data_IF_683482763214
#
_entry.id   IF_683482763214
#
_cell.length_a   1.000
_cell.length_b   1.000
_cell.length_c   1.000
_cell.angle_alpha   90.00
_cell.angle_beta   90.00
_cell.angle_gamma   90.00
#
_symmetry.space_group_name_H-M   'P 1'
#
loop_
_entity.id
_entity.type
_entity.pdbx_description
1 polymer ?
#
# COMPACT_ATOMS: atom_id res chain seq x y z
N UNK A 1 -29.21 34.93 -5.58
CA UNK A 1 -27.64 33.78 -4.46
C UNK A 1 -28.64 32.74 -4.57
N UNK A 2 -29.79 32.21 -4.62
CA UNK A 2 -29.80 30.88 -4.35
C UNK A 2 -29.73 29.73 -5.91
N UNK A 3 -29.02 30.55 -6.66
CA UNK A 3 -28.36 29.96 -8.09
C UNK A 3 -26.89 29.26 -7.89
N UNK A 4 -26.41 30.49 -6.49
CA UNK A 4 -25.08 30.66 -6.76
C UNK A 4 -24.22 29.65 -5.61
N UNK A 5 -25.47 29.39 -4.58
CA UNK A 5 -25.65 28.07 -3.20
C UNK A 5 -25.77 26.68 -4.18
N UNK A 6 -26.71 26.90 -5.19
CA UNK A 6 -26.74 25.55 -5.46
C UNK A 6 -25.23 25.10 -6.16
N UNK A 7 -25.00 26.01 -7.29
CA UNK A 7 -23.55 25.63 -8.20
C UNK A 7 -22.16 25.35 -7.45
N UNK A 8 -22.10 25.82 -6.43
CA UNK A 8 -21.52 25.62 -5.34
C UNK A 8 -21.54 24.12 -4.04
N UNK A 9 -22.94 23.69 -4.44
CA UNK A 9 -22.91 22.41 -4.08
C UNK A 9 -22.88 21.77 -4.70
N UNK A 10 -23.31 21.80 -6.48
CA UNK A 10 -22.97 20.70 -7.28
C UNK A 10 -21.49 20.36 -7.40
N UNK A 11 -20.91 21.44 -7.96
CA UNK A 11 -19.37 21.58 -7.55
C UNK A 11 -18.51 20.93 -6.88
N UNK A 12 -19.04 21.13 -5.43
CA UNK A 12 -18.50 20.00 -4.45
C UNK A 12 -18.81 18.75 -4.42
N UNK A 13 -19.98 18.61 -4.66
CA UNK A 13 -20.33 17.26 -5.00
C UNK A 13 -19.64 16.42 -5.90
N UNK A 14 -19.09 17.03 -6.88
CA UNK A 14 -18.39 16.76 -8.14
C UNK A 14 -16.95 16.55 -8.31
N UNK A 15 -16.30 17.20 -6.69
CA UNK A 15 -15.01 17.47 -7.10
C UNK A 15 -14.75 16.55 -5.81
N UNK A 16 -15.24 15.82 -5.45
CA UNK A 16 -14.76 14.36 -4.71
C UNK A 16 -14.03 13.58 -5.16
N UNK A 17 -12.46 13.91 -4.75
CA UNK A 17 -11.30 13.21 -5.58
C UNK A 17 -11.52 11.76 -5.48
N UNK A 18 -11.66 10.70 -6.45
CA UNK A 18 -11.96 9.39 -6.13
C UNK A 18 -11.14 8.53 -4.88
N UNK A 19 -11.50 8.12 -3.88
CA UNK A 19 -10.86 7.50 -3.05
C UNK A 19 -9.44 6.73 -3.46
N UNK A 20 -8.41 7.04 -2.98
CA UNK A 20 -7.08 6.28 -3.48
C UNK A 20 -7.03 5.32 -3.12
N UNK A 21 -7.09 4.13 -3.41
CA UNK A 21 -6.61 2.70 -3.10
C UNK A 21 -5.06 2.62 -2.42
N UNK A 22 -5.02 2.46 -1.16
CA UNK A 22 -3.67 1.86 -0.61
C UNK A 22 -3.47 0.84 -0.27
N UNK A 23 -2.57 0.08 -0.35
CA UNK A 23 -2.37 -1.03 0.49
C UNK A 23 -2.13 -2.58 -1.00
N UNK A 24 -3.08 -3.49 0.01
CA UNK A 24 -2.81 -4.53 -1.00
C UNK A 24 -4.19 -4.73 -2.45
N UNK A 25 -4.05 -5.03 -3.52
CA UNK A 25 -5.52 -5.35 -4.07
C UNK A 25 -4.85 -6.28 -5.37
N UNK A 26 -6.20 -6.93 -5.73
CA UNK A 26 -6.08 -7.23 -6.82
C UNK A 26 -5.82 -6.34 -8.37
N UNK A 27 -4.89 -6.50 -9.22
CA UNK A 27 -5.15 -6.11 -10.81
C UNK A 27 -5.81 -7.29 -11.92
N UNK A 28 -6.78 -6.82 -12.37
CA UNK A 28 -7.56 -7.17 -13.09
C UNK A 28 -7.25 -7.24 -14.81
N UNK A 29 -6.27 -6.28 -14.86
CA UNK A 29 -5.39 -5.80 -16.53
C UNK A 29 -5.08 -7.27 -16.67
N UNK A 30 -5.27 -7.51 -17.99
CA UNK A 30 -4.49 -8.89 -18.40
C UNK A 30 -3.20 -8.90 -19.52
N UNK A 31 -3.05 -7.60 -19.86
CA UNK A 31 -1.79 -6.97 -20.22
C UNK A 31 -1.01 -5.67 -20.39
N UNK A 32 -0.48 -5.38 -20.37
CA UNK A 32 0.22 -3.96 -20.83
C UNK A 32 0.46 -2.93 -19.27
N UNK A 33 0.02 -1.54 -19.46
CA UNK A 33 0.62 -0.90 -18.34
C UNK A 33 -0.68 -1.12 -17.11
N UNK A 34 0.27 -1.24 -15.95
CA UNK A 34 -0.70 -1.50 -14.68
C UNK A 34 -1.16 0.02 -14.59
N UNK A 35 -2.59 -0.23 -13.69
CA UNK A 35 -2.67 1.27 -12.77
C UNK A 35 -1.90 1.68 -12.16
N UNK A 36 -1.43 3.01 -11.74
CA UNK A 36 -0.56 3.26 -10.53
C UNK A 36 -1.08 3.10 -9.02
N UNK A 37 -0.34 2.16 -8.22
CA UNK A 37 -0.32 1.56 -7.42
C UNK A 37 0.03 2.41 -6.11
N UNK A 38 -0.68 2.45 -5.06
CA UNK A 38 -0.04 3.11 -4.26
C UNK A 38 0.01 2.73 -2.83
N UNK A 39 1.31 2.12 -2.21
CA UNK A 39 1.99 1.93 -0.70
C UNK A 39 1.92 2.55 0.31
N UNK A 40 2.25 2.58 0.94
CA UNK A 40 2.86 2.47 2.20
C UNK A 40 4.13 2.12 2.77
N UNK A 41 4.83 2.22 2.94
CA UNK A 41 6.07 2.06 3.35
C UNK A 41 6.53 2.15 4.93
N UNK A 42 6.36 0.66 5.24
CA UNK A 42 6.96 0.91 7.12
C UNK A 42 8.34 1.22 6.82
N UNK A 43 9.42 1.91 8.34
CA UNK A 43 10.56 2.42 8.03
C UNK A 43 11.71 1.77 7.65
N UNK A 44 11.40 0.60 7.28
CA UNK A 44 12.60 -0.63 6.29
C UNK A 44 11.79 -1.69 5.39
N UNK A 45 11.21 -0.60 4.79
CA UNK A 45 10.75 -1.64 3.38
C UNK A 45 11.22 -1.85 2.24
N UNK A 46 11.08 -2.91 1.50
CA UNK A 46 11.58 -4.18 0.17
C UNK A 46 10.28 -3.72 -0.80
N UNK A 47 10.42 -3.10 -1.49
CA UNK A 47 9.83 -3.49 -3.11
C UNK A 47 10.39 -4.57 -3.88
N UNK A 48 9.86 -5.65 -3.78
CA UNK A 48 10.13 -7.14 -4.53
C UNK A 48 8.80 -7.29 -6.03
N UNK A 49 9.14 -7.81 -7.07
CA UNK A 49 8.13 -8.82 -7.68
C UNK A 49 8.66 -9.97 -7.27
N UNK A 50 7.35 -10.78 -7.43
CA UNK A 50 7.06 -12.51 -7.69
C UNK A 50 7.58 -12.56 -8.90
N UNK A 51 7.80 -13.32 -9.08
CA UNK A 51 8.24 -13.85 -10.85
C UNK A 51 8.60 -15.72 -10.84
N UNK A 52 7.90 -16.43 -11.31
CA UNK A 52 7.71 -17.50 -11.34
C UNK A 52 8.50 -17.98 -9.54
N UNK A 53 7.72 -17.88 -8.37
CA UNK A 53 8.16 -17.39 -7.18
C UNK A 53 9.49 -17.08 -6.52
N UNK A 54 9.70 -16.50 -7.43
CA UNK A 54 11.02 -16.08 -7.01
C UNK A 54 11.03 -14.32 -6.55
N UNK A 55 11.43 -14.25 -5.76
CA UNK A 55 11.20 -12.86 -5.26
C UNK A 55 12.52 -11.79 -5.89
N UNK A 56 12.50 -11.01 -6.71
CA UNK A 56 13.69 -9.94 -6.82
C UNK A 56 13.26 -8.25 -6.68
N UNK A 57 14.16 -8.19 -6.38
CA UNK A 57 13.91 -6.94 -6.01
C UNK A 57 13.76 -5.69 -6.92
N UNK A 58 13.19 -5.14 -6.67
CA UNK A 58 12.45 -3.58 -7.94
C UNK A 58 13.33 -2.14 -6.70
N UNK A 59 14.28 -1.52 -7.68
CA UNK A 59 14.55 -0.09 -7.19
C UNK A 59 14.06 0.73 -7.74
N UNK A 60 14.11 2.02 -7.18
CA UNK A 60 13.40 3.27 -8.16
C UNK A 60 14.27 4.28 -8.25
N UNK A 61 14.61 4.96 -9.38
CA UNK A 61 15.19 5.88 -10.04
C UNK A 61 14.61 6.70 -10.58
N UNK A 62 15.19 7.96 -10.87
CA UNK A 62 14.84 8.73 -11.68
C UNK A 62 13.31 8.81 -12.47
N UNK A 63 12.57 8.46 -11.53
CA UNK A 63 11.03 8.43 -11.82
C UNK A 63 10.58 6.96 -12.18
N UNK A 64 11.66 5.96 -12.50
CA UNK A 64 11.45 4.60 -13.01
C UNK A 64 11.37 3.52 -11.97
N UNK A 65 11.23 2.93 -12.18
CA UNK A 65 10.91 1.48 -11.33
C UNK A 65 11.97 0.21 -12.25
N UNK A 66 12.99 0.10 -11.91
CA UNK A 66 13.91 -0.86 -12.22
C UNK A 66 14.14 -2.34 -11.36
N UNK A 67 14.06 -3.96 -12.18
CA UNK A 67 14.37 -5.09 -11.79
C UNK A 67 15.63 -5.27 -11.63
N UNK A 68 16.21 -5.69 -10.23
CA UNK A 68 17.42 -5.99 -10.24
C UNK A 68 18.28 -4.92 -10.76
N UNK A 69 17.99 -3.54 -10.46
CA UNK A 69 18.62 -2.47 -10.59
C UNK A 69 19.24 -1.71 -12.39
N UNK A 70 19.00 -2.49 -12.93
CA UNK A 70 19.24 -2.48 -14.42
C UNK A 70 17.96 -1.98 -15.39
N UNK A 71 17.24 -3.49 -15.20
CA UNK A 71 16.05 -3.40 -16.35
C UNK A 71 15.20 -2.44 -16.18
N UNK A 72 14.62 -1.55 -17.13
CA UNK A 72 13.78 -0.63 -16.51
C UNK A 72 12.08 -1.68 -16.82
N UNK A 73 10.96 -1.35 -15.72
CA UNK A 73 10.16 -2.24 -15.41
C UNK A 73 8.92 -1.47 -15.28
N UNK A 74 9.08 -0.27 -15.02
CA UNK A 74 7.65 0.53 -14.78
C UNK A 74 7.70 2.29 -14.97
N UNK A 75 6.85 2.89 -15.17
CA UNK A 75 7.03 4.20 -14.93
C UNK A 75 5.84 4.71 -15.21
N UNK A 76 5.26 5.65 -14.45
CA UNK A 76 6.21 6.65 -13.28
C UNK A 76 5.93 5.95 -12.13
N UNK A 77 7.07 5.59 -11.43
CA UNK A 77 7.66 5.18 -9.79
C UNK A 77 8.08 6.80 -9.01
N UNK A 78 7.59 6.55 -8.15
CA UNK A 78 8.12 7.66 -7.07
C UNK A 78 7.61 7.27 -5.95
N UNK A 79 8.82 7.73 -5.16
CA UNK A 79 8.62 7.35 -3.40
C UNK A 79 8.96 8.86 -2.56
N UNK A 80 7.33 8.98 -1.93
CA UNK A 80 7.00 10.26 -1.27
C UNK A 80 7.70 10.74 0.26
N UNK A 81 8.32 11.20 0.05
CA UNK A 81 9.21 11.43 1.44
C UNK A 81 7.93 12.06 2.76
N UNK A 82 7.73 11.04 3.57
CA UNK A 82 6.88 12.02 4.34
C UNK A 82 7.11 13.59 5.21
N UNK A 83 6.41 15.03 4.94
CA UNK A 83 7.07 16.06 5.54
C UNK A 83 6.63 15.89 6.75
N UNK A 84 7.18 15.25 7.77
CA UNK A 84 6.95 15.80 8.99
C UNK A 84 7.72 16.87 9.69
N UNK A 85 7.24 18.52 9.45
CA UNK A 85 7.49 19.70 9.83
C UNK A 85 7.94 19.04 11.31
N UNK A 86 8.73 19.12 11.78
CA UNK A 86 9.63 19.83 13.20
C UNK A 86 9.62 21.13 13.22
N UNK A 87 8.86 21.91 13.74
CA UNK A 87 8.75 23.20 13.75
C UNK A 87 8.75 23.73 15.17
N UNK A 88 9.88 22.92 16.16
CA UNK A 88 10.07 22.86 17.34
C UNK A 88 10.76 22.32 18.19
N UNK A 89 12.21 21.94 17.95
CA UNK A 89 13.23 21.57 19.25
C UNK A 89 14.25 22.54 18.98
N UNK A 90 15.56 22.23 19.66
CA UNK A 90 16.79 23.26 20.38
C UNK A 90 17.77 23.11 19.47
N UNK A 91 18.69 23.77 18.94
CA UNK A 91 19.76 24.59 18.64
C UNK A 91 20.63 23.10 18.74
N UNK A 92 21.11 22.56 18.14
CA UNK A 92 22.31 21.20 18.32
C UNK A 92 23.71 21.46 17.37
N UNK A 93 24.91 21.13 18.30
CA UNK A 93 26.32 20.61 18.19
C UNK A 93 26.49 19.32 17.35
N UNK A 94 26.94 19.32 16.50
CA UNK A 94 28.04 18.06 15.79
C UNK A 94 29.30 18.39 15.59
N UNK A 95 30.19 17.52 16.26
CA UNK A 95 31.49 17.28 16.21
C UNK A 95 32.16 15.90 15.46
N UNK A 96 32.76 15.89 14.37
CA UNK A 96 33.29 14.55 13.91
C UNK A 96 34.96 14.09 14.51
N UNK A 97 34.41 13.08 15.24
CA UNK A 97 35.67 12.66 15.32
C UNK A 97 36.60 11.73 14.85
N UNK A 98 37.85 11.12 14.39
CA UNK A 98 38.79 10.80 13.31
C UNK A 98 38.47 9.16 13.05
N UNK A 99 37.84 8.54 13.50
CA UNK A 99 37.35 7.05 13.63
C UNK A 99 36.15 6.75 12.99
N UNK A 100 35.55 7.83 11.78
CA UNK A 100 34.63 7.62 10.97
C UNK A 100 33.31 7.59 11.87
N UNK A 101 33.11 8.13 13.04
CA UNK A 101 31.91 8.10 13.84
C UNK A 101 31.45 9.33 14.38
N UNK A 102 30.15 9.75 13.89
CA UNK A 102 29.18 11.22 13.85
C UNK A 102 28.79 10.88 14.91
N UNK A 103 29.19 11.73 16.37
CA UNK A 103 28.99 11.33 17.91
C UNK A 103 28.07 12.95 17.81
N UNK A 104 26.39 12.78 17.66
CA UNK A 104 25.83 13.79 18.23
C UNK A 104 25.29 14.25 19.90
N UNK A 105 25.98 15.20 20.33
CA UNK A 105 26.26 15.10 21.78
C UNK A 105 24.75 16.36 22.07
N UNK A 106 24.08 15.23 22.71
CA UNK A 106 22.84 16.67 23.20
C UNK A 106 22.89 16.86 24.39
N UNK A 107 23.27 18.17 24.33
CA UNK A 107 23.29 19.15 25.87
C UNK A 107 22.14 19.93 26.44
N UNK A 108 20.94 18.60 27.09
CA UNK A 108 19.74 19.23 27.34
C UNK A 108 20.69 19.18 28.96
N UNK A 109 20.13 20.94 29.49
CA UNK A 109 20.58 21.13 30.98
C UNK A 109 20.40 20.33 32.51
N UNK A 110 20.38 19.33 32.07
CA UNK A 110 20.21 18.02 33.25
C UNK A 110 20.12 16.48 33.38
N UNK A 111 20.79 16.16 31.76
CA UNK A 111 21.15 15.06 31.96
C UNK A 111 21.47 14.59 29.91
N UNK A 112 22.61 13.77 30.53
CA UNK A 112 23.48 13.36 29.83
C UNK A 112 23.24 11.95 28.91
N UNK A 113 23.08 11.72 27.76
CA UNK A 113 22.81 10.43 27.23
C UNK A 113 23.55 10.75 25.44
N UNK A 114 24.48 9.80 25.63
CA UNK A 114 25.00 9.27 24.41
C UNK A 114 24.62 8.26 23.54
N UNK A 115 24.53 8.64 22.02
CA UNK A 115 23.25 7.63 21.30
C UNK A 115 24.84 7.72 19.87
N UNK A 116 25.13 6.22 20.13
CA UNK A 116 25.99 5.62 19.12
C UNK A 116 24.69 5.16 17.99
N UNK A 117 24.54 5.22 17.14
CA UNK A 117 24.22 4.95 16.00
C UNK A 117 24.73 4.08 14.74
N UNK A 118 25.28 2.55 14.07
CA UNK A 118 25.16 1.94 13.23
C UNK A 118 24.93 2.16 12.11
N UNK A 119 25.77 2.25 11.32
CA UNK A 119 25.86 2.20 9.94
C UNK A 119 25.54 1.32 8.64
N UNK A 120 24.42 1.20 8.10
CA UNK A 120 24.35 -0.15 7.30
C UNK A 120 23.93 0.17 6.18
N UNK A 121 24.19 -0.98 5.33
CA UNK A 121 24.74 -0.32 3.42
C UNK A 121 23.40 -0.24 2.63
N UNK A 122 22.47 -0.11 3.31
CA UNK A 122 20.96 0.07 2.27
C UNK A 122 20.00 1.45 2.05
N UNK A 123 20.40 2.18 2.93
CA UNK A 123 19.79 3.46 2.66
C UNK A 123 20.86 5.19 3.21
N UNK A 124 21.00 5.90 2.13
CA UNK A 124 21.89 6.87 1.96
C UNK A 124 20.69 7.71 3.13
N UNK A 125 21.45 7.98 3.89
CA UNK A 125 20.87 9.47 4.78
C UNK A 125 22.31 10.39 4.44
N UNK A 126 22.21 11.42 3.59
CA UNK A 126 23.01 12.52 3.49
C UNK A 126 22.36 13.50 4.77
N UNK A 127 23.44 13.51 5.35
CA UNK A 127 23.61 14.88 6.32
C UNK A 127 24.21 15.80 5.71
N UNK A 128 23.25 17.22 5.16
CA UNK A 128 23.61 18.11 4.91
C UNK A 128 23.52 18.85 5.82
N UNK A 129 24.92 19.34 5.69
CA UNK A 129 25.12 20.80 6.97
C UNK A 129 25.09 22.03 6.15
N UNK A 130 24.19 22.99 5.43
CA UNK A 130 24.28 23.99 5.16
C UNK A 130 24.64 25.59 6.05
N UNK A 131 26.04 25.75 6.37
CA UNK A 131 26.25 26.53 7.22
C UNK A 131 25.73 28.41 6.47
N UNK A 132 24.53 28.71 6.41
CA UNK A 132 24.00 29.54 6.38
C UNK A 132 24.49 31.05 7.48
N UNK A 133 24.81 31.97 7.33
CA UNK A 133 25.60 32.90 8.00
C UNK A 133 25.02 33.77 9.26
N UNK A 134 24.44 33.09 9.54
CA UNK A 134 23.64 33.76 11.05
C UNK A 134 23.21 32.29 11.95
N UNK A 135 24.37 31.68 12.95
CA UNK A 135 24.09 30.68 14.11
C UNK A 135 23.05 29.60 13.74
N UNK A 136 22.39 29.55 12.97
CA UNK A 136 21.60 28.17 12.96
C UNK A 136 21.95 27.13 11.87
N UNK A 137 22.14 26.37 11.94
CA UNK A 137 22.52 24.67 11.62
C UNK A 137 21.17 23.87 11.47
N UNK A 138 20.60 24.23 10.37
CA UNK A 138 19.25 23.14 10.39
C UNK A 138 20.14 21.75 9.76
N UNK A 139 19.59 20.93 10.96
CA UNK A 139 19.46 19.27 10.50
C UNK A 139 18.36 18.94 9.61
N UNK A 140 19.05 18.21 8.39
CA UNK A 140 17.83 17.07 7.75
C UNK A 140 17.84 16.13 8.24
N UNK A 141 17.06 15.60 8.74
CA UNK A 141 17.12 14.16 8.83
C UNK A 141 16.12 13.69 7.80
N UNK A 142 16.91 12.40 7.20
CA UNK A 142 16.29 11.67 6.06
C UNK A 142 14.89 11.08 7.11
N UNK A 143 14.10 11.16 6.76
CA UNK A 143 12.46 10.26 7.23
C UNK A 143 12.77 9.20 6.30
N UNK A 144 12.47 8.40 6.85
CA UNK A 144 12.24 6.91 5.92
C UNK A 144 10.97 7.06 5.02
N UNK A 145 10.92 6.89 3.94
CA UNK A 145 10.31 7.39 3.03
C UNK A 145 8.48 6.47 3.48
N UNK A 146 7.59 7.48 3.34
CA UNK A 146 6.19 6.68 3.84
C UNK A 146 5.60 6.22 2.99
N UNK A 147 5.57 6.49 1.77
CA UNK A 147 5.10 5.64 0.69
C UNK A 147 5.34 6.33 -1.22
N UNK A 148 4.76 4.90 -1.66
CA UNK A 148 5.58 4.51 -3.24
C UNK A 148 4.58 4.74 -3.76
N UNK A 149 4.24 5.24 -5.26
CA UNK A 149 3.68 4.95 -5.89
C UNK A 149 4.09 4.35 -7.11
N UNK A 150 3.45 3.17 -7.89
CA UNK A 150 3.77 2.51 -8.95
C UNK A 150 3.34 1.94 -10.08
N UNK A 151 3.82 2.46 -11.32
CA UNK A 151 2.72 2.22 -12.42
C UNK A 151 3.53 0.79 -13.28
N UNK A 152 3.22 -0.19 -13.81
CA UNK A 152 4.83 -1.16 -14.11
C UNK A 152 3.85 -1.05 -15.50
N UNK A 153 5.11 -1.38 -16.28
CA UNK A 153 4.59 -1.59 -18.04
C UNK A 153 4.53 -2.81 -18.36
N UNK A 154 4.46 -3.29 -17.84
CA UNK A 154 3.54 -4.98 -18.09
C UNK A 154 3.15 -5.72 -17.23
N UNK A 155 1.66 -5.92 -17.08
CA UNK A 155 1.17 -6.94 -15.92
C UNK A 155 1.52 -7.96 -15.53
N UNK A 156 1.63 -8.76 -17.30
CA UNK A 156 1.61 -10.07 -17.31
C UNK A 156 3.33 -10.66 -16.42
N UNK A 157 3.89 -9.92 -16.67
CA UNK A 157 5.42 -10.29 -16.61
C UNK A 157 5.59 -10.83 -14.74
N UNK A 158 4.73 -10.57 -14.05
CA UNK A 158 4.86 -11.30 -12.56
C UNK A 158 3.57 -11.42 -12.01
N UNK A 159 4.22 -12.57 -11.60
CA UNK A 159 2.72 -12.54 -10.53
C UNK A 159 2.26 -11.67 -9.51
N UNK A 160 3.11 -10.92 -8.39
CA UNK A 160 2.33 -9.93 -7.72
C UNK A 160 3.84 -9.05 -7.41
N UNK A 161 3.21 -8.13 -6.69
CA UNK A 161 4.30 -6.67 -6.55
C UNK A 161 3.73 -6.67 -5.06
N UNK A 162 5.41 -7.04 -4.23
CA UNK A 162 4.94 -7.19 -2.64
C UNK A 162 6.29 -6.65 -1.96
N UNK A 163 4.80 -5.38 -1.13
CA UNK A 163 6.00 -4.60 -0.08
C UNK A 163 6.27 -5.39 1.37
N UNK A 164 7.69 -5.89 1.75
CA UNK A 164 7.91 -6.39 2.58
C UNK A 164 8.73 -5.46 3.66
N UNK A 165 8.17 -6.23 4.64
CA UNK A 165 8.88 -5.25 5.88
C UNK A 165 9.62 -6.43 6.71
N UNK A 166 10.86 -5.99 6.78
CA UNK A 166 11.75 -7.22 7.42
C UNK A 166 11.53 -9.04 6.81
N UNK A 167 10.50 -9.49 7.66
CA UNK A 167 9.90 -10.58 7.30
C UNK A 167 8.67 -10.98 7.39
N UNK A 168 8.10 -9.59 7.09
CA UNK A 168 6.47 -10.15 6.49
C UNK A 168 5.92 -8.93 5.83
N UNK A 169 4.89 -9.94 4.90
CA UNK A 169 4.26 -8.93 4.18
C UNK A 169 2.84 -7.68 4.57
N UNK A 170 3.42 -6.82 3.99
CA UNK A 170 2.51 -5.07 4.52
C UNK A 170 1.46 -5.32 3.54
N UNK A 171 2.21 -4.79 2.43
CA UNK A 171 1.16 -5.16 1.53
C UNK A 171 1.86 -5.93 -0.15
N UNK A 172 0.38 -5.99 -0.66
CA UNK A 172 1.10 -6.82 -2.26
C UNK A 172 -0.14 -6.75 -3.31
N UNK A 173 0.39 -5.91 -4.63
CA UNK A 173 -0.68 -6.41 -6.11
C UNK A 173 -0.14 -7.45 -6.24
N UNK A 174 -1.80 -7.97 -6.57
CA UNK A 174 -1.50 -9.66 -7.11
C UNK A 174 -2.45 -9.21 -8.87
N UNK A 175 -1.54 -9.95 -9.16
CA UNK A 175 -2.24 -9.78 -10.97
C UNK A 175 -3.07 -11.04 -11.40
N UNK A 176 -3.93 -11.19 -11.49
CA UNK A 176 -4.88 -11.84 -11.70
C UNK A 176 -5.64 -11.23 -13.03
N UNK A 177 -5.29 -12.11 -14.23
CA UNK A 177 -5.84 -11.15 -15.37
C UNK A 177 -7.07 -11.82 -16.23
N UNK A 178 -8.14 -10.69 -15.87
CA UNK A 178 -9.41 -10.75 -16.21
C UNK A 178 -10.11 -11.21 -14.72
N UNK A 179 -9.83 -10.97 -13.81
CA UNK A 179 -10.15 -11.16 -12.43
C UNK A 179 -10.19 -12.98 -11.95
N UNK A 180 -9.55 -13.66 -12.99
CA UNK A 180 -9.78 -15.26 -13.25
C UNK A 180 -8.93 -15.85 -12.08
N UNK A 181 -9.54 -15.96 -10.56
CA UNK A 181 -8.92 -16.44 -9.63
C UNK A 181 -8.43 -17.58 -9.79
N UNK A 182 -7.39 -18.44 -10.19
CA UNK A 182 -7.11 -19.86 -10.29
C UNK A 182 -7.04 -20.32 -8.96
N UNK A 183 -7.64 -21.49 -9.23
CA UNK A 183 -7.87 -22.30 -7.77
C UNK A 183 -6.07 -22.49 -7.23
N UNK A 184 -6.45 -22.91 -5.95
CA UNK A 184 -4.86 -22.65 -5.17
C UNK A 184 -4.52 -24.30 -5.85
N UNK A 185 -3.34 -24.35 -5.98
CA UNK A 185 -2.26 -25.62 -6.33
C UNK A 185 -2.17 -26.49 -4.83
N UNK A 186 -2.65 -27.50 -5.12
CA UNK A 186 -2.47 -28.77 -3.77
C UNK A 186 -0.72 -29.01 -4.55
N UNK A 187 0.11 -28.44 -3.09
CA UNK A 187 1.68 -28.20 -3.40
C UNK A 187 2.04 -30.18 -3.61
N UNK A 188 2.74 -30.17 -4.34
CA UNK A 188 3.70 -31.60 -4.83
C UNK A 188 4.29 -31.99 -3.53
N UNK A 189 4.68 -31.24 -2.58
CA UNK A 189 5.52 -30.79 -1.36
C UNK A 189 4.13 -31.00 0.05
N UNK A 190 3.00 -31.27 -0.29
CA UNK A 190 2.50 -30.54 1.18
C UNK A 190 1.85 -29.04 1.50
N UNK A 191 2.86 -28.36 0.44
CA UNK A 191 2.22 -27.23 0.85
C UNK A 191 0.92 -26.64 0.28
N UNK A 192 0.29 -25.98 1.04
CA UNK A 192 -1.16 -25.44 0.56
C UNK A 192 -0.79 -23.71 0.05
N UNK A 193 -1.48 -23.85 -0.98
CA UNK A 193 -1.48 -22.24 -1.34
C UNK A 193 -2.55 -21.24 -0.69
N UNK A 194 -2.38 -19.95 -0.43
CA UNK A 194 -3.62 -19.24 0.07
C UNK A 194 -4.55 -19.14 -1.01
N UNK A 195 -6.00 -18.87 -0.85
CA UNK A 195 -7.19 -18.64 -1.65
C UNK A 195 -6.95 -17.23 -1.70
N UNK A 196 -7.08 -16.39 -2.61
CA UNK A 196 -6.99 -15.30 -3.60
C UNK A 196 -8.64 -15.11 -3.44
N UNK A 197 -9.68 -15.60 -4.34
CA UNK A 197 -10.96 -15.61 -4.26
C UNK A 197 -11.57 -15.48 -2.95
N UNK A 198 -11.59 -16.10 -1.94
CA UNK A 198 -12.03 -15.98 -0.33
C UNK A 198 -11.65 -14.56 0.13
N UNK A 199 -10.28 -14.68 0.12
CA UNK A 199 -10.24 -13.07 0.28
C UNK A 199 -10.12 -12.19 0.21
N UNK A 200 -10.54 -12.06 -1.36
CA UNK A 200 -11.11 -10.51 -2.22
C UNK A 200 -12.41 -10.56 -1.79
N UNK A 201 -12.23 -8.72 -1.50
CA UNK A 201 -11.18 -7.61 -1.63
C UNK A 201 -10.08 -7.71 -0.82
N UNK A 202 -9.13 -7.26 -1.18
CA UNK A 202 -7.57 -7.43 -0.37
C UNK A 202 -7.74 -6.25 0.28
N UNK A 203 -8.33 -4.88 -0.11
CA UNK A 203 -8.47 -3.84 0.01
C UNK A 203 -10.29 -3.92 0.71
N UNK A 204 -10.53 -3.13 2.19
CA UNK A 204 -11.54 -2.50 2.71
C UNK A 204 -11.59 -1.21 3.00
N UNK A 205 -12.74 -0.35 3.15
CA UNK A 205 -12.66 0.72 4.17
C UNK A 205 -13.63 0.98 4.58
N UNK A 206 -13.16 1.29 6.13
CA UNK A 206 -13.74 1.12 7.47
C UNK A 206 -14.25 2.34 7.87
N UNK A 207 -13.80 3.20 6.94
CA UNK A 207 -14.57 4.53 8.14
C UNK A 207 -16.03 4.42 8.36
N UNK A 208 -16.07 4.84 10.03
CA UNK A 208 -17.48 4.69 10.52
C UNK A 208 -17.79 3.07 11.46
N UNK A 209 -17.56 2.29 10.57
CA UNK A 209 -17.78 1.10 10.75
C UNK A 209 -17.00 1.06 12.16
N UNK A 210 -17.49 -0.05 13.23
CA UNK A 210 -16.80 -0.23 14.47
C UNK A 210 -16.36 -2.03 14.26
N UNK A 211 -16.28 -2.57 13.46
CA UNK A 211 -15.92 -4.18 12.76
C UNK A 211 -15.77 -4.01 10.83
N UNK A 212 -14.68 -5.02 10.63
CA UNK A 212 -14.58 -4.99 9.21
C UNK A 212 -14.35 -6.66 9.53
N UNK A 213 -15.58 -7.36 8.68
CA UNK A 213 -15.57 -8.89 8.63
C UNK A 213 -14.10 -9.14 7.33
N UNK A 214 -13.17 -10.14 7.69
CA UNK A 214 -12.38 -11.02 6.33
C UNK A 214 -12.77 -12.12 6.49
N UNK A 215 -12.33 -12.40 5.10
CA UNK A 215 -12.90 -13.89 5.06
C UNK A 215 -10.76 -14.70 4.43
N UNK A 216 -10.79 -15.61 5.07
CA UNK A 216 -9.35 -16.00 4.73
C UNK A 216 -9.57 -17.85 4.02
N UNK A 217 -9.33 -18.36 3.22
CA UNK A 217 -9.21 -19.73 3.14
C UNK A 217 -7.12 -20.23 2.79
N UNK A 218 -6.88 -21.41 2.91
CA UNK A 218 -6.27 -22.13 2.48
C UNK A 218 -6.74 -24.01 1.61
N UNK A 219 -5.52 -24.50 0.16
CA UNK A 219 -6.03 -25.10 0.14
C UNK A 219 -5.85 -26.56 0.99
N UNK A 220 -6.70 -27.46 0.76
CA UNK A 220 -7.10 -29.09 1.28
C UNK A 220 -7.69 -28.50 2.56
N UNK A 221 -9.01 -29.30 2.53
CA UNK A 221 -9.99 -29.12 3.63
C UNK A 221 -9.60 -30.13 4.47
N UNK A 222 -8.68 -31.52 4.18
CA UNK A 222 -8.02 -32.14 5.19
C UNK A 222 -6.71 -31.90 5.38
N UNK A 223 -5.87 -31.07 4.66
CA UNK A 223 -4.82 -31.21 5.08
C UNK A 223 -4.29 -30.96 6.54
N UNK A 224 -2.91 -30.72 7.19
CA UNK A 224 -2.23 -30.58 8.33
C UNK A 224 -1.37 -29.33 7.41
N UNK A 225 -1.07 -28.84 6.85
CA UNK A 225 -0.13 -27.86 6.59
C UNK A 225 -0.55 -26.55 7.51
N UNK A 226 0.41 -26.65 7.85
CA UNK A 226 0.58 -24.67 8.92
C UNK A 226 -0.16 -23.77 8.51
N UNK A 227 -0.79 -22.82 9.02
CA UNK A 227 -1.73 -21.57 8.47
C UNK A 227 -1.76 -20.56 9.24
N UNK A 228 -1.22 -19.51 9.65
CA UNK A 228 -0.72 -18.19 10.33
C UNK A 228 -1.65 -16.97 9.84
N UNK A 229 -1.65 -16.47 10.65
CA UNK A 229 -2.41 -15.05 10.89
C UNK A 229 -1.68 -14.18 11.18
N UNK A 230 -1.20 -12.78 11.13
CA UNK A 230 -0.35 -12.17 11.99
C UNK A 230 -0.99 -10.58 11.34
N UNK A 231 -1.28 -9.72 12.78
CA UNK A 231 -2.18 -8.44 12.47
C UNK A 231 -0.97 -7.65 12.72
N UNK A 232 -0.74 -6.51 11.67
CA UNK A 232 0.04 -5.31 12.22
C UNK A 232 1.39 -5.75 12.57
N UNK A 233 1.74 -7.32 12.06
CA UNK A 233 3.38 -7.71 11.92
C UNK A 233 3.49 -8.48 13.15
N UNK A 234 2.22 -8.62 13.95
CA UNK A 234 1.95 -9.68 15.28
C UNK A 234 1.41 -10.61 14.79
N UNK A 235 2.23 -12.21 15.17
CA UNK A 235 1.31 -13.46 15.36
C UNK A 235 -0.34 -12.99 16.21
N UNK A 236 -0.96 -13.40 15.68
CA UNK A 236 -2.39 -13.27 16.78
C UNK A 236 -2.63 -15.00 16.63
N UNK A 237 -2.84 -15.60 15.21
CA UNK A 237 -2.97 -17.19 15.75
C UNK A 237 -2.22 -17.78 14.45
N UNK A 238 -2.13 -19.51 15.03
CA UNK A 238 -1.74 -20.18 14.20
C UNK A 238 -2.50 -21.64 14.48
N UNK A 239 -2.27 -22.21 13.33
CA UNK A 239 -3.22 -23.99 13.05
C UNK A 239 -2.27 -24.80 12.75
N UNK A 240 -2.32 -26.06 12.77
CA UNK A 240 -2.21 -27.09 12.24
C UNK A 240 -3.12 -27.95 11.60
N UNK A 241 -3.33 -27.89 10.27
CA UNK A 241 -4.87 -28.99 9.91
C UNK A 241 -5.33 -27.18 9.87
N UNK A 242 -6.09 -27.68 10.94
CA UNK A 242 -7.77 -26.98 11.26
C UNK A 242 -8.02 -26.16 12.69
N UNK A 243 -6.59 -27.42 13.73
CA UNK A 243 -6.94 -27.23 14.82
C UNK A 243 -5.74 -25.62 15.51
N UNK A 244 -6.14 -25.18 16.46
CA UNK A 244 -5.92 -23.70 16.35
C UNK A 244 -4.46 -24.00 17.56
N UNK A 245 -3.31 -24.19 17.27
CA UNK A 245 -2.54 -23.80 18.23
C UNK A 245 -1.53 -22.72 18.95
N UNK A 246 -1.83 -21.83 18.36
CA UNK A 246 -1.64 -20.14 18.97
C UNK A 246 -2.27 -19.18 19.04
N UNK A 247 -2.63 -18.68 19.91
CA UNK A 247 -3.87 -17.53 20.55
C UNK A 247 -3.86 -17.06 21.13
N UNK A 248 -3.33 -15.47 20.70
CA UNK A 248 -2.80 -14.62 21.08
C UNK A 248 -3.93 -13.19 21.30
N UNK A 249 -5.23 -13.63 19.85
CA UNK A 249 -6.65 -13.04 20.25
C UNK A 249 -7.67 -13.40 20.50
N UNK A 250 -8.52 -12.66 20.84
CA UNK A 250 -10.14 -13.75 20.98
C UNK A 250 -10.55 -13.83 20.12
N UNK A 251 -10.63 -12.81 18.71
CA UNK A 251 -11.25 -13.85 17.81
C UNK A 251 -10.58 -15.04 16.94
N UNK A 252 -9.07 -15.37 17.77
CA UNK A 252 -8.50 -16.90 17.22
C UNK A 252 -9.78 -18.01 17.05
N UNK A 253 -10.16 -19.17 16.91
CA UNK A 253 -10.97 -20.24 16.93
C UNK A 253 -10.21 -21.45 16.02
N UNK A 254 -10.65 -22.70 15.77
CA UNK A 254 -10.38 -23.09 14.61
C UNK A 254 -11.06 -22.97 13.81
N UNK A 255 -10.21 -23.47 12.41
CA UNK A 255 -10.97 -23.00 11.12
C UNK A 255 -11.94 -24.39 10.49
N UNK A 256 -12.63 -23.84 9.62
CA UNK A 256 -13.53 -24.71 8.94
C UNK A 256 -13.42 -25.42 7.95
N UNK A 257 -13.86 -26.76 7.87
CA UNK A 257 -13.49 -27.49 6.38
C UNK A 257 -14.66 -27.19 5.71
N UNK A 258 -14.38 -27.06 4.26
CA UNK A 258 -15.27 -27.01 3.25
C UNK A 258 -14.47 -27.73 2.36
N UNK A 259 -14.87 -29.12 2.46
CA UNK A 259 -14.81 -30.19 1.69
C UNK A 259 -15.23 -29.99 0.10
N UNK A 260 -16.50 -28.96 -0.25
CA UNK A 260 -16.61 -28.96 -1.26
C UNK A 260 -15.94 -27.95 -2.61
N UNK A 261 -15.15 -26.97 -1.78
CA UNK A 261 -14.43 -26.40 -2.57
C UNK A 261 -12.82 -26.62 -2.46
N UNK A 262 -12.59 -28.26 -1.33
CA UNK A 262 -11.32 -28.44 -1.18
C UNK A 262 -10.31 -27.29 0.02
N UNK A 263 -11.06 -26.41 0.65
CA UNK A 263 -10.27 -25.51 1.20
C UNK A 263 -10.10 -25.29 3.16
N UNK A 264 -9.90 -24.85 3.86
CA UNK A 264 -9.63 -24.83 5.28
C UNK A 264 -10.01 -22.96 5.19
N UNK A 265 -11.22 -22.81 5.71
CA UNK A 265 -11.65 -21.23 6.28
C UNK A 265 -11.38 -20.66 7.43
N UNK A 266 -11.29 -19.78 7.16
CA UNK A 266 -11.51 -18.26 8.42
C UNK A 266 -11.88 -17.57 8.52
N UNK A 267 -13.12 -16.63 8.87
CA UNK A 267 -13.18 -15.66 9.01
C UNK A 267 -13.24 -15.02 10.28
N UNK A 268 -13.02 -13.56 10.40
CA UNK A 268 -12.59 -12.88 11.55
C UNK A 268 -13.55 -11.59 10.93
N UNK A 269 -14.00 -10.74 12.66
CA UNK A 269 -14.46 -9.56 12.35
C UNK A 269 -13.35 -8.72 13.10
N UNK A 270 -12.34 -7.94 12.54
CA UNK A 270 -11.55 -6.67 12.78
C UNK A 270 -12.34 -5.34 13.46
N UNK A 271 -11.96 -5.20 15.12
CA UNK A 271 -12.41 -4.51 15.36
C UNK A 271 -11.77 -3.11 15.43
N UNK A 272 -12.21 -1.77 15.05
CA UNK A 272 -11.45 -0.86 14.92
C UNK A 272 -10.74 -0.74 16.03
N UNK A 273 -9.55 -0.09 16.14
CA UNK A 273 -8.71 0.63 16.91
C UNK A 273 -8.64 1.75 16.47
N UNK A 274 -8.96 2.99 17.64
CA UNK A 274 -9.44 4.40 17.59
C UNK A 274 -7.95 5.17 16.96
N UNK A 275 -6.49 4.71 17.48
CA UNK A 275 -5.21 4.68 17.37
C UNK A 275 -4.44 4.77 16.35
N UNK A 276 -5.27 4.06 14.71
CA UNK A 276 -4.62 3.62 14.17
C UNK A 276 -5.29 3.64 12.95
N UNK A 277 -4.84 4.64 12.19
CA UNK A 277 -5.39 4.60 10.57
C UNK A 277 -5.86 3.61 9.72
N UNK A 278 -4.88 2.50 9.87
CA UNK A 278 -4.82 1.54 8.96
C UNK A 278 -4.68 0.01 9.69
N UNK A 279 -4.92 -1.09 8.91
CA UNK A 279 -4.86 -2.45 9.57
C UNK A 279 -4.33 -2.92 8.26
N UNK A 280 -3.03 -3.91 8.91
CA UNK A 280 -3.05 -4.83 7.83
C UNK A 280 -2.71 -5.93 8.10
N UNK A 281 -3.01 -7.29 7.55
CA UNK A 281 -3.63 -8.99 7.88
C UNK A 281 -3.00 -9.30 6.92
N UNK A 282 -1.57 -10.23 7.15
CA UNK A 282 -1.06 -11.36 6.66
C UNK A 282 -1.62 -12.39 7.36
N UNK A 283 -2.06 -13.03 5.99
CA UNK A 283 -2.32 -14.41 5.94
C UNK A 283 -1.50 -15.14 5.06
N UNK A 284 -0.64 -16.30 5.90
CA UNK A 284 0.07 -17.41 5.08
C UNK A 284 -0.51 -18.80 5.35
N UNK A 285 -0.20 -19.31 4.33
CA UNK A 285 -0.62 -21.17 4.62
C UNK A 285 0.85 -21.86 3.39
N UNK A 286 1.58 -22.49 3.89
CA UNK A 286 3.14 -23.25 3.53
C UNK A 286 4.04 -21.71 3.42
N UNK A 287 4.35 -21.74 2.52
CA UNK A 287 5.18 -20.74 1.52
C UNK A 287 4.30 -19.21 0.98
N UNK A 288 3.40 -19.87 0.81
CA UNK A 288 2.21 -18.75 -0.02
C UNK A 288 1.93 -17.76 1.27
N UNK A 289 1.63 -16.37 0.98
CA UNK A 289 1.17 -15.53 1.55
C UNK A 289 0.23 -14.27 0.83
N UNK A 290 -0.81 -13.70 1.50
CA UNK A 290 -2.01 -12.54 1.20
C UNK A 290 -1.61 -11.82 1.87
N UNK A 291 -1.97 -10.28 1.91
CA UNK A 291 -2.47 -9.48 2.89
C UNK A 291 -3.86 -8.38 2.24
N UNK A 292 -4.17 -8.54 3.27
CA UNK A 292 -5.40 -7.79 3.28
C UNK A 292 -5.29 -6.46 4.30
N UNK A 293 -5.60 -5.07 3.80
CA UNK A 293 -5.53 -3.82 4.33
C UNK A 293 -6.82 -3.29 4.37
N UNK A 294 -7.17 -2.44 5.83
CA UNK A 294 -8.42 -2.13 6.01
C UNK A 294 -7.88 -0.59 6.29
N UNK A 295 -8.58 0.14 5.26
CA UNK A 295 -8.30 1.90 5.93
C UNK A 295 -9.51 2.55 6.46
N UNK A 296 -9.40 2.89 7.51
CA UNK A 296 -10.12 3.46 8.83
C UNK A 296 -10.62 4.55 8.69
N UNK A 297 -9.79 5.89 7.50
CA UNK A 297 -10.05 6.59 7.10
C UNK A 297 -10.91 7.01 6.06
N UNK A 298 -11.06 5.74 5.24
CA UNK A 298 -11.73 6.10 3.77
C UNK A 298 -12.77 5.35 3.90
N UNK A 299 -14.47 5.85 3.17
CA UNK A 299 -15.94 4.89 2.96
C UNK A 299 -15.92 4.81 1.68
N UNK A 300 -16.78 3.49 1.57
CA UNK A 300 -17.48 2.89 0.37
C UNK A 300 -16.60 2.11 0.23
N UNK A 301 -16.80 1.34 -1.19
CA UNK A 301 -16.34 0.18 -1.98
C UNK A 301 -14.86 0.35 -2.37
N UNK A 302 -13.92 -1.05 -2.04
CA UNK A 302 -12.79 -0.68 -2.52
C UNK A 302 -13.06 -0.88 -4.47
N UNK A 303 -11.87 0.09 -4.81
CA UNK A 303 -12.10 -0.01 -6.06
C UNK A 303 -12.05 -1.16 -7.51
N UNK A 304 -11.07 -2.29 -6.25
CA UNK A 304 -11.06 -3.57 -6.85
C UNK A 304 -11.70 -4.32 -7.19
N UNK A 305 -13.29 -3.99 -6.75
CA UNK A 305 -14.31 -4.74 -7.02
C UNK A 305 -14.98 -4.31 -8.01
N UNK A 306 -14.73 -2.73 -8.52
CA UNK A 306 -15.61 -2.84 -9.82
C UNK A 306 -14.73 -2.67 -10.70
N UNK A 307 -13.26 -3.22 -11.06
CA UNK A 307 -12.22 -3.33 -11.77
C UNK A 307 -12.33 -4.62 -11.70
N UNK A 308 -12.98 -5.91 -10.62
CA UNK A 308 -13.31 -7.27 -11.60
C UNK A 308 -14.53 -7.39 -11.90
N UNK A 309 -15.25 -6.69 -11.74
CA UNK A 309 -16.98 -6.42 -11.96
C UNK A 309 -17.10 -5.69 -13.10
N UNK A 310 -16.15 -5.36 -13.79
CA UNK A 310 -16.83 -4.95 -15.11
C UNK A 310 -16.78 -5.65 -16.26
N UNK A 311 -17.89 -5.85 -17.05
CA UNK A 311 -18.01 -6.68 -18.00
C UNK A 311 -16.74 -5.97 -18.82
N UNK A 312 -15.86 -7.30 -19.32
CA UNK A 312 -15.34 -6.75 -20.45
C UNK A 312 -15.63 -5.50 -21.23
N UNK A 313 -14.78 -4.39 -21.35
CA UNK A 313 -14.63 -3.72 -22.30
C UNK A 313 -13.69 -4.36 -23.11
N UNK A 314 -14.14 -4.78 -24.10
CA UNK A 314 -12.84 -4.85 -25.61
C UNK A 314 -12.21 -3.90 -25.54
N UNK A 315 -11.13 -3.92 -25.16
CA UNK A 315 -9.75 -2.89 -25.45
C UNK A 315 -9.60 -2.66 -26.96
N UNK A 316 -10.48 -2.00 -27.71
CA UNK A 316 -10.08 -1.47 -28.79
C UNK A 316 -9.08 -0.19 -28.28
N UNK A 317 -7.57 -0.20 -28.47
CA UNK A 317 -7.12 0.43 -29.12
C UNK A 317 -7.83 2.08 -29.71
N UNK A 318 -8.55 2.63 -28.98
CA UNK A 318 -8.76 4.13 -29.68
C UNK A 318 -7.95 5.01 -28.50
N UNK A 319 -6.63 5.45 -29.73
CA UNK A 319 -6.29 6.78 -28.95
C UNK A 319 -7.16 7.90 -28.84
N UNK A 320 -7.35 7.96 -27.62
CA UNK A 320 -7.84 9.56 -26.88
C UNK A 320 -7.13 10.35 -27.54
N UNK A 321 -7.23 10.75 -28.68
CA UNK A 321 -8.27 12.29 -29.25
C UNK A 321 -8.61 13.23 -28.62
N UNK A 322 -8.17 13.48 -26.84
CA UNK A 322 -9.07 14.60 -26.28
C UNK A 322 -9.12 15.67 -27.00
N UNK A 323 -10.38 15.53 -27.06
CA UNK A 323 -11.29 16.69 -27.60
C UNK A 323 -11.95 17.81 -26.64
N UNK A 324 -10.82 18.14 -25.81
CA UNK A 324 -11.41 19.11 -24.78
C UNK A 324 -11.80 20.79 -25.67
N UNK A 325 -12.81 20.43 -26.22
CA UNK A 325 -12.48 22.10 -26.55
C UNK A 325 -14.55 22.48 -26.42
N UNK A 326 -15.53 21.56 -26.22
CA UNK A 326 -16.89 21.87 -26.47
C UNK A 326 -17.17 22.90 -25.22
N UNK A 327 -17.38 22.42 -24.07
CA UNK A 327 -17.40 22.30 -22.74
C UNK A 327 -17.47 23.84 -21.90
N UNK A 328 -15.56 23.54 -22.20
CA UNK A 328 -14.97 24.64 -21.40
C UNK A 328 -15.15 26.16 -22.12
N UNK A 329 -15.11 26.05 -23.48
CA UNK A 329 -15.47 27.25 -24.09
C UNK A 329 -16.66 27.86 -23.92
N UNK A 330 -17.84 26.55 -24.24
CA UNK A 330 -19.46 26.87 -23.28
C UNK A 330 -19.17 28.10 -22.38
N UNK A 331 -18.34 27.45 -21.16
CA UNK A 331 -18.35 28.01 -19.70
C UNK A 331 -17.82 29.32 -19.84
N UNK A 332 -16.72 29.21 -20.61
CA UNK A 332 -16.29 30.74 -20.89
C UNK A 332 -16.66 32.18 -21.79
N UNK A 333 -17.49 31.40 -22.82
CA UNK A 333 -18.31 32.32 -24.11
C UNK A 333 -19.69 32.93 -22.64
N UNK A 334 -20.13 31.72 -21.81
CA UNK A 334 -21.37 32.19 -20.96
C UNK A 334 -20.67 33.32 -19.44
N UNK A 335 -19.88 32.83 -19.32
CA UNK A 335 -18.88 34.23 -18.14
C UNK A 335 -18.63 35.37 -19.20
N UNK A 336 -18.11 35.59 -20.14
CA UNK A 336 -17.74 36.51 -20.90
C UNK A 336 -18.99 37.27 -20.91
N UNK A 337 -20.42 36.31 -21.18
CA UNK A 337 -21.87 37.30 -21.56
C UNK A 337 -21.99 37.88 -20.40
N UNK A 338 -21.20 37.23 -19.23
CA UNK A 338 -22.37 37.78 -17.70
C UNK A 338 -21.57 38.95 -17.35
N UNK A 339 -19.98 38.88 -17.57
CA UNK A 339 -19.45 40.18 -17.35
C UNK A 339 -19.85 41.49 -17.66
N UNK A 340 -20.01 41.51 -19.18
CA UNK A 340 -20.58 42.09 -20.08
C UNK A 340 -21.71 42.40 -19.52
N UNK A 341 -22.68 42.10 -18.70
CA UNK A 341 -24.10 42.36 -18.38
C UNK A 341 -23.77 43.23 -16.77
N UNK A 342 -22.71 43.00 -16.36
CA UNK A 342 -22.25 43.66 -15.14
C UNK A 342 -21.43 45.25 -14.77
N UNK A 343 -21.11 45.36 -16.55
CA UNK A 343 -19.78 46.42 -16.42
C UNK A 343 -20.85 46.96 -17.42
N UNK A 344 -22.28 47.15 -17.40
CA UNK A 344 -23.38 48.36 -17.80
C UNK A 344 -24.49 48.45 -17.17
#
# INVERSE_FOLDING_TARGET
MLKIAVFLITVAYYSGAEPVLWGSRIVGTPAGQSPTMYFRLPKKASIVALIDGIRIPIGIKDGKCYLNGNQEWGSPCEMDEGKQNLDKTPLFYAQLSPFNYLSIIISNLSRYQHFVWYIDNVNYCTLILRKSGSRDCTIFMCLGKESVNITLKDVSKQEALQILSLYFLTSAAFFVPTCTFQKPKQGVLHTDEVDLQTSFPLSRFGKGQPNVEVALAAQGARSQSVAALIVNGQLKCRWTGTSLEVSHSPFCRNMSNDTGSDLRTFVLNITRNDTVNYTTIEWSAGNKALTVNIDWTQEGTSPEIEECNSPEVTHTTTSLEVTYTSTIVTILLSMLMLLKTLAS
#
